data_IF_760947577887
#
_entry.id   IF_760947577887
#
_cell.length_a   1.000
_cell.length_b   1.000
_cell.length_c   1.000
_cell.angle_alpha   90.00
_cell.angle_beta   90.00
_cell.angle_gamma   90.00
#
_symmetry.space_group_name_H-M   'P 1'
#
loop_
_entity.id
_entity.type
_entity.pdbx_description
1 polymer ?
#
# COMPACT_ATOMS: atom_id res chain seq x y z
N UNK A 1 -0.90 -17.97 14.51
CA UNK A 1 -0.57 -17.06 13.27
C UNK A 1 -1.27 -15.85 13.69
N UNK A 2 -0.79 -14.81 14.02
CA UNK A 2 -1.37 -13.53 14.29
C UNK A 2 -1.19 -13.04 12.83
N UNK A 3 -2.18 -13.49 11.94
CA UNK A 3 -2.53 -12.15 10.90
C UNK A 3 -2.34 -10.68 11.24
N UNK A 4 -1.56 -10.29 11.12
CA UNK A 4 -1.11 -8.74 11.62
C UNK A 4 -1.73 -7.70 10.04
N UNK A 5 -2.71 -6.97 10.16
CA UNK A 5 -3.18 -6.15 9.29
C UNK A 5 -1.90 -5.84 8.06
N UNK A 6 -2.06 -6.31 7.10
CA UNK A 6 -0.73 -5.56 5.99
C UNK A 6 -1.00 -4.13 6.19
N UNK A 7 0.12 -3.53 6.09
CA UNK A 7 0.47 -2.43 6.21
C UNK A 7 0.91 -1.55 4.81
N UNK A 8 -0.37 -0.65 4.57
CA UNK A 8 -0.83 0.70 3.94
C UNK A 8 -0.36 1.53 3.94
N UNK A 9 0.48 2.32 3.21
CA UNK A 9 1.20 3.54 3.34
C UNK A 9 0.64 4.50 1.98
N UNK A 10 0.14 6.11 2.40
CA UNK A 10 0.03 7.07 1.62
C UNK A 10 1.23 7.22 0.80
N UNK A 11 1.40 7.23 -0.33
CA UNK A 11 2.43 7.82 -0.74
C UNK A 11 2.26 9.35 -0.80
N UNK A 12 1.74 9.96 -1.26
CA UNK A 12 1.62 11.40 -0.82
C UNK A 12 1.51 11.80 0.27
N UNK A 13 1.11 11.67 1.35
CA UNK A 13 1.63 11.97 2.97
C UNK A 13 2.44 11.33 3.48
N UNK A 14 3.26 9.89 3.44
CA UNK A 14 4.10 9.33 3.59
C UNK A 14 3.89 8.70 5.33
N UNK A 15 2.11 8.20 5.27
CA UNK A 15 1.93 7.91 6.58
C UNK A 15 0.75 7.03 6.60
N UNK A 16 0.43 6.02 7.37
CA UNK A 16 -0.40 5.07 7.28
C UNK A 16 -2.21 5.26 7.04
N UNK A 17 -2.39 4.15 6.55
CA UNK A 17 -3.83 4.50 5.94
C UNK A 17 -4.55 3.52 7.33
N UNK A 18 -4.94 3.73 8.30
CA UNK A 18 -5.34 3.54 9.70
C UNK A 18 -6.86 4.29 9.35
N UNK A 19 -7.47 5.15 8.68
CA UNK A 19 -8.40 5.49 8.92
C UNK A 19 -9.56 4.88 7.75
N UNK A 20 -10.72 4.57 8.44
CA UNK A 20 -11.86 4.21 7.42
C UNK A 20 -12.68 5.63 6.67
N UNK A 21 -13.28 4.90 5.64
CA UNK A 21 -13.81 6.22 4.43
C UNK A 21 -14.77 5.03 3.75
N UNK A 22 -15.68 5.40 2.97
CA UNK A 22 -16.55 4.81 1.93
C UNK A 22 -15.75 4.35 1.24
N UNK A 23 -14.28 4.59 0.50
CA UNK A 23 -13.51 4.41 -0.12
C UNK A 23 -12.72 3.37 0.35
N UNK A 24 -12.27 2.85 1.27
CA UNK A 24 -11.35 2.10 1.82
C UNK A 24 -10.32 2.72 3.17
N UNK A 25 -9.67 2.41 3.31
CA UNK A 25 -8.68 2.96 4.48
C UNK A 25 -7.87 4.06 3.54
N UNK A 26 -7.52 5.28 4.08
CA UNK A 26 -6.66 6.14 4.14
C UNK A 26 -5.85 6.80 5.32
N UNK A 27 -4.47 7.43 4.71
CA UNK A 27 -4.44 8.49 6.01
C UNK A 27 -5.01 9.28 6.66
N UNK A 28 -4.43 10.08 7.38
CA UNK A 28 -5.46 11.18 8.13
C UNK A 28 -5.89 12.54 7.40
N UNK A 29 -4.56 12.64 6.44
CA UNK A 29 -4.54 14.11 5.91
C UNK A 29 -5.71 13.63 4.78
N UNK A 30 -5.20 12.26 3.72
CA UNK A 30 -6.47 12.19 2.70
C UNK A 30 -7.88 12.18 3.17
N UNK A 31 -8.23 11.44 4.34
CA UNK A 31 -9.44 11.64 4.81
C UNK A 31 -9.94 12.90 5.26
N UNK A 32 -9.36 13.77 5.92
CA UNK A 32 -9.33 15.38 5.64
C UNK A 32 -10.22 15.98 4.93
N UNK A 33 -9.10 15.76 3.65
CA UNK A 33 -9.13 16.35 2.65
C UNK A 33 -10.53 15.78 1.84
N UNK A 34 -10.83 14.44 1.67
CA UNK A 34 -12.16 14.21 1.55
C UNK A 34 -13.04 14.63 1.95
N UNK A 35 -13.18 15.36 3.29
CA UNK A 35 -14.55 15.53 3.91
C UNK A 35 -14.41 16.70 4.18
N UNK A 36 -13.33 17.92 4.08
CA UNK A 36 -13.13 19.26 3.96
C UNK A 36 -13.47 19.90 2.78
N UNK A 37 -12.81 18.96 1.76
CA UNK A 37 -13.16 19.62 0.00
C UNK A 37 -13.34 18.35 -0.74
N UNK A 38 -14.64 17.67 -1.23
CA UNK A 38 -14.76 16.43 -1.53
C UNK A 38 -14.41 16.58 -3.25
N UNK A 39 -13.68 15.39 -3.68
CA UNK A 39 -12.96 15.62 -5.09
C UNK A 39 -14.28 15.90 -5.93
N UNK A 40 -13.85 16.10 -7.07
CA UNK A 40 -15.19 16.18 -8.36
C UNK A 40 -15.12 15.15 -9.40
N UNK A 41 -16.12 14.85 -10.35
CA UNK A 41 -16.21 13.38 -10.71
C UNK A 41 -16.29 12.22 -10.31
N UNK A 42 -15.86 11.02 -11.11
CA UNK A 42 -16.01 10.05 -10.70
C UNK A 42 -14.89 9.05 -10.19
N UNK A 43 -15.30 8.57 -9.91
CA UNK A 43 -13.89 7.64 -8.70
C UNK A 43 -13.45 6.46 -9.41
N UNK A 44 -12.34 6.11 -10.19
CA UNK A 44 -11.54 5.05 -10.92
C UNK A 44 -10.44 4.82 -9.72
N UNK A 45 -11.01 3.39 -9.63
CA UNK A 45 -9.61 2.40 -8.80
C UNK A 45 -9.14 1.40 -9.35
N UNK A 46 -7.39 1.51 -9.36
CA UNK A 46 -6.68 0.31 -9.98
C UNK A 46 -5.75 0.25 -9.43
N UNK A 47 -4.69 -0.38 -9.49
CA UNK A 47 -3.02 -0.95 -9.37
C UNK A 47 -2.61 -0.08 -10.46
N UNK A 48 -0.93 -0.04 -10.21
CA UNK A 48 -0.30 0.69 -11.34
C UNK A 48 0.60 -0.46 -11.84
N UNK A 49 0.63 -0.41 -12.78
CA UNK A 49 1.72 -1.17 -13.76
C UNK A 49 3.25 -1.96 -13.43
N UNK A 50 3.44 -0.43 -12.88
CA UNK A 50 5.34 -0.25 -12.86
C UNK A 50 5.10 0.07 -11.25
N UNK A 51 6.45 -0.83 -10.40
CA UNK A 51 6.47 -0.66 -8.89
C UNK A 51 7.11 0.82 -9.02
N UNK A 52 6.40 1.33 -7.93
CA UNK A 52 6.68 2.64 -7.10
C UNK A 52 7.84 3.01 -6.34
N UNK A 53 8.22 2.00 -5.78
CA UNK A 53 9.81 1.68 -4.69
C UNK A 53 10.09 0.23 -4.65
N UNK A 54 10.77 0.23 -3.78
CA UNK A 54 11.20 -1.03 -3.60
C UNK A 54 11.42 -1.90 -1.55
N UNK A 55 11.36 -2.58 -1.33
CA UNK A 55 11.95 -2.71 -0.06
C UNK A 55 12.69 -2.92 0.71
N UNK A 56 13.33 -3.28 1.67
CA UNK A 56 14.64 -3.62 2.23
C UNK A 56 15.26 -4.63 1.59
N UNK A 57 14.65 -5.72 1.41
CA UNK A 57 14.74 -6.99 0.77
C UNK A 57 14.75 -7.00 -0.59
N UNK A 58 14.35 -5.86 -1.54
CA UNK A 58 14.37 -5.36 -2.81
C UNK A 58 13.18 -5.97 -3.56
N UNK A 59 12.36 -6.02 -2.70
CA UNK A 59 10.94 -6.93 -3.33
C UNK A 59 10.29 -5.04 -3.63
N UNK A 60 9.67 -5.52 -5.40
CA UNK A 60 8.65 -4.55 -5.63
C UNK A 60 7.24 -4.20 -5.37
N UNK A 61 7.14 -2.61 -4.96
CA UNK A 61 6.14 -2.68 -4.15
C UNK A 61 4.88 -1.71 -5.21
N UNK A 62 3.97 -2.07 -5.32
CA UNK A 62 2.87 -1.53 -6.09
C UNK A 62 2.38 -0.54 -5.79
N UNK A 63 1.46 0.33 -6.82
CA UNK A 63 1.03 1.33 -5.91
C UNK A 63 -0.66 0.91 -6.26
N UNK A 64 -1.40 0.90 -4.98
CA UNK A 64 -2.91 1.29 -5.52
C UNK A 64 -3.55 2.84 -5.83
N UNK A 65 -4.15 2.85 -6.68
CA UNK A 65 -4.82 4.51 -6.83
C UNK A 65 -6.24 4.49 -6.80
N UNK A 66 -6.78 5.21 -6.53
CA UNK A 66 -7.80 6.27 -6.19
C UNK A 66 -7.53 7.00 -6.60
N UNK A 67 -8.51 7.44 -7.80
CA UNK A 67 -8.34 8.55 -8.85
C UNK A 67 -10.01 9.48 -8.97
N UNK A 68 -9.72 10.62 -8.87
CA UNK A 68 -10.78 11.52 -9.24
C UNK A 68 -10.07 12.29 -10.47
N UNK A 69 -11.32 13.01 -10.95
CA UNK A 69 -10.62 14.36 -11.95
C UNK A 69 -9.44 14.96 -11.57
N UNK A 70 -9.91 15.70 -9.88
CA UNK A 70 -9.34 16.69 -9.62
C UNK A 70 -8.65 16.09 -8.42
N UNK A 71 -8.28 15.07 -8.13
CA UNK A 71 -7.73 14.17 -6.65
C UNK A 71 -7.49 12.57 -6.93
N UNK A 72 -6.25 12.62 -6.32
CA UNK A 72 -5.81 10.82 -6.29
C UNK A 72 -4.98 10.80 -5.42
N UNK A 73 -5.16 9.54 -4.58
CA UNK A 73 -4.42 9.09 -4.03
C UNK A 73 -3.95 7.63 -4.03
N UNK A 74 -2.75 7.64 -3.73
CA UNK A 74 -1.65 6.80 -3.83
C UNK A 74 -1.59 5.59 -2.86
N UNK A 75 -1.71 4.61 -2.59
CA UNK A 75 -0.89 3.38 -1.27
C UNK A 75 -0.49 2.80 -2.05
N UNK A 76 0.72 2.54 -0.97
CA UNK A 76 1.67 1.36 -0.97
C UNK A 76 1.32 0.03 -0.10
N UNK A 77 0.92 -1.02 -1.01
CA UNK A 77 0.99 -2.07 -0.35
C UNK A 77 2.05 -2.34 0.21
N UNK A 78 2.65 -2.91 1.87
CA UNK A 78 3.48 -3.64 2.16
C UNK A 78 3.57 -5.05 2.06
N UNK A 79 4.65 -5.48 1.45
CA UNK A 79 4.57 -7.27 1.51
C UNK A 79 4.89 -7.45 3.13
N UNK A 80 3.59 -9.07 3.16
CA UNK A 80 3.77 -9.08 4.93
C UNK A 80 5.32 -9.51 5.19
N UNK A 81 5.39 -8.74 6.38
CA UNK A 81 6.96 -8.89 7.06
C UNK A 81 6.72 -10.18 8.15
N UNK A 82 6.24 -10.90 8.04
CA UNK A 82 5.75 -12.32 8.02
C UNK A 82 6.48 -13.23 7.66
N UNK A 83 6.71 -13.21 6.52
CA UNK A 83 8.08 -14.08 5.73
C UNK A 83 9.48 -14.19 6.37
N UNK A 84 9.32 -14.83 7.38
CA UNK A 84 10.81 -15.30 8.24
C UNK A 84 11.54 -15.46 7.55
N UNK A 85 13.07 -15.00 7.47
CA UNK A 85 13.93 -15.67 6.39
C UNK A 85 14.23 -17.43 7.05
N UNK A 86 13.50 -17.88 6.63
CA UNK A 86 13.56 -19.23 6.52
C UNK A 86 13.61 -20.25 5.68
N UNK A 87 14.37 -19.76 4.72
CA UNK A 87 14.75 -20.13 3.61
C UNK A 87 16.48 -19.79 3.42
N UNK A 88 16.97 -20.40 4.51
CA UNK A 88 18.10 -20.61 4.82
C UNK A 88 18.79 -21.93 5.71
N UNK A 89 19.29 -22.69 4.06
CA UNK A 89 19.98 -24.26 4.78
C UNK A 89 19.02 -25.62 4.54
N UNK A 90 19.29 -25.40 2.88
CA UNK A 90 19.39 -27.04 2.65
C UNK A 90 20.24 -27.03 1.63
N UNK A 91 21.41 -27.03 1.92
CA UNK A 91 22.71 -27.45 1.00
C UNK A 91 22.75 -28.76 1.45
N UNK A 92 21.75 -30.03 0.44
CA UNK A 92 21.91 -31.17 0.58
C UNK A 92 23.11 -31.34 -0.70
N UNK A 93 24.28 -31.44 0.15
CA UNK A 93 25.41 -32.15 -0.85
C UNK A 93 25.85 -33.54 -0.71
N UNK A 94 25.06 -34.09 -2.17
CA UNK A 94 25.31 -35.93 -2.08
C UNK A 94 26.20 -35.91 -3.49
N UNK A 95 27.22 -35.69 -3.40
CA UNK A 95 28.55 -37.00 -3.47
C UNK A 95 28.12 -37.76 -4.32
#
# INVERSE_FOLDING_TARGET
MRNEPQKTICLNHQCEEDQATPFGMVCPDCKRRLYTSPPRGNLMSFWESQPVAFSLDREPCFAYSLMWEDYRIRSIHLPDQNVSAHESSEVESHS
#
